data_IF_321478539037
#
_entry.id   IF_321478539037
#
_cell.length_a   1.000
_cell.length_b   1.000
_cell.length_c   1.000
_cell.angle_alpha   90.00
_cell.angle_beta   90.00
_cell.angle_gamma   90.00
#
_symmetry.space_group_name_H-M   'P 1'
#
loop_
_entity.id
_entity.type
_entity.pdbx_description
1 polymer ?
#
# COMPACT_ATOMS: atom_id res chain seq x y z
N UNK A 1 -18.30 3.00 8.73
CA UNK A 1 -17.07 1.86 9.11
C UNK A 1 -15.69 2.24 8.22
N UNK A 2 -14.95 3.04 9.15
CA UNK A 2 -13.75 3.41 9.15
C UNK A 2 -12.70 2.09 9.03
N UNK A 3 -11.93 2.18 7.65
CA UNK A 3 -10.81 1.17 7.77
C UNK A 3 -9.51 1.24 8.35
N UNK A 4 -9.56 1.69 9.51
CA UNK A 4 -8.51 1.73 10.48
C UNK A 4 -7.64 3.20 10.08
N UNK A 5 -6.31 3.36 9.87
CA UNK A 5 -5.40 5.01 9.53
C UNK A 5 -6.14 5.46 8.57
N UNK A 6 -6.93 4.93 7.30
CA UNK A 6 -7.00 4.72 5.86
C UNK A 6 -8.89 6.33 5.80
N UNK A 7 -8.66 7.41 5.20
CA UNK A 7 -10.09 7.59 4.90
C UNK A 7 -10.60 7.21 3.84
N UNK A 8 -9.73 7.09 3.05
CA UNK A 8 -10.01 6.32 1.63
C UNK A 8 -9.02 5.41 0.65
N UNK A 9 -9.61 4.14 0.67
CA UNK A 9 -8.21 2.92 0.15
C UNK A 9 -9.19 2.80 -1.11
N UNK A 10 -9.01 2.57 -2.59
CA UNK A 10 -8.94 2.58 -3.91
C UNK A 10 -7.74 1.14 -4.27
N UNK A 11 -8.23 0.15 -4.67
CA UNK A 11 -7.86 -0.61 -4.83
C UNK A 11 -8.25 -1.34 -6.98
N UNK A 12 -7.38 -1.23 -7.64
CA UNK A 12 -8.08 -1.34 -9.09
C UNK A 12 -6.53 -2.37 -9.55
N UNK A 13 -6.87 -3.08 -10.63
CA UNK A 13 -6.13 -3.40 -11.48
C UNK A 13 -5.97 -3.01 -12.78
N UNK A 14 -4.84 -2.30 -13.05
CA UNK A 14 -4.57 -2.30 -14.47
C UNK A 14 -3.63 -2.49 -15.28
N UNK A 15 -3.99 -3.02 -16.64
CA UNK A 15 -2.58 -3.50 -17.40
C UNK A 15 -1.79 -4.63 -16.39
N UNK A 16 -2.03 -5.20 -15.93
CA UNK A 16 -1.52 -6.48 -14.87
C UNK A 16 -0.82 -5.90 -13.54
N UNK A 17 -0.95 -4.74 -13.13
CA UNK A 17 -0.48 -4.01 -12.34
C UNK A 17 -1.72 -3.57 -11.06
N UNK A 18 -1.29 -3.98 -9.81
CA UNK A 18 -2.10 -3.46 -9.14
C UNK A 18 -1.76 -2.25 -8.34
N UNK A 19 -3.11 -1.53 -8.29
CA UNK A 19 -2.77 0.00 -7.97
C UNK A 19 -3.46 0.80 -6.66
N UNK A 20 -2.94 1.62 -6.12
CA UNK A 20 -3.05 1.54 -5.21
C UNK A 20 -3.34 3.02 -4.47
N UNK A 21 -4.84 3.50 -4.68
CA UNK A 21 -5.16 4.57 -4.15
C UNK A 21 -5.44 4.90 -2.58
N UNK A 22 -4.28 5.55 -1.73
CA UNK A 22 -4.44 5.83 -0.42
C UNK A 22 -4.60 6.47 -0.19
N UNK A 23 -5.57 7.71 1.12
CA UNK A 23 -5.58 8.44 1.47
C UNK A 23 -5.17 8.17 2.69
N UNK A 24 -4.73 8.59 3.50
CA UNK A 24 -4.17 8.28 5.22
C UNK A 24 -4.50 9.48 5.80
N UNK A 25 -5.35 9.25 7.03
CA UNK A 25 -5.82 10.07 7.81
C UNK A 25 -4.67 10.86 9.22
N UNK A 26 -3.80 11.80 9.18
CA UNK A 26 -2.60 11.85 9.61
C UNK A 26 -3.43 12.20 11.52
N UNK A 27 -4.45 12.42 11.86
CA UNK A 27 -5.35 12.55 13.02
C UNK A 27 -4.68 11.67 13.92
N UNK A 28 -5.01 9.99 13.45
CA UNK A 28 -4.92 9.16 14.23
C UNK A 28 -3.65 8.78 14.46
N UNK A 29 -3.80 8.12 16.10
CA UNK A 29 -2.91 7.66 16.41
C UNK A 29 -1.60 6.76 16.08
N UNK A 30 -0.53 6.79 16.46
CA UNK A 30 0.73 5.78 15.60
C UNK A 30 0.41 4.85 15.65
N UNK A 31 0.18 4.29 17.00
CA UNK A 31 0.05 2.65 17.23
C UNK A 31 -1.43 2.19 16.26
N UNK A 32 -2.37 2.64 15.58
CA UNK A 32 -3.22 2.28 14.15
C UNK A 32 -2.39 2.94 13.43
N UNK A 33 -1.83 3.59 13.39
CA UNK A 33 -1.11 3.75 11.94
C UNK A 33 0.01 2.71 11.63
N UNK A 34 0.55 2.26 12.20
CA UNK A 34 1.78 1.27 12.53
C UNK A 34 0.92 -0.06 12.33
N UNK A 35 -0.32 -0.29 13.13
CA UNK A 35 -0.89 -1.76 12.76
C UNK A 35 -1.53 -1.89 11.05
N UNK A 36 -1.62 -0.88 10.74
CA UNK A 36 -2.67 -0.27 9.64
C UNK A 36 -1.62 -0.87 8.55
N UNK A 37 -0.21 -0.11 8.77
CA UNK A 37 0.71 0.14 7.51
C UNK A 37 1.11 -1.73 7.36
N UNK A 38 1.25 -2.01 8.47
CA UNK A 38 1.65 -3.43 8.55
C UNK A 38 0.55 -4.61 7.90
N UNK A 39 -0.58 -4.38 8.14
CA UNK A 39 -1.71 -5.04 7.32
C UNK A 39 -1.70 -5.05 5.90
N UNK A 40 -1.44 -3.98 5.72
CA UNK A 40 -1.24 -3.22 4.35
C UNK A 40 -0.12 -3.96 3.48
N UNK A 41 0.87 -4.11 3.89
CA UNK A 41 2.32 -4.83 3.66
C UNK A 41 1.76 -6.16 3.49
N UNK A 42 1.17 -6.88 4.38
CA UNK A 42 0.96 -8.33 4.27
C UNK A 42 -0.10 -8.23 3.35
N UNK A 43 -1.20 -7.97 3.13
CA UNK A 43 -2.43 -7.42 2.00
C UNK A 43 -1.23 -7.85 0.45
N UNK A 44 -0.40 -6.73 0.44
CA UNK A 44 0.61 -6.86 -0.78
C UNK A 44 1.38 -7.64 -0.99
N UNK A 45 2.06 -8.24 0.08
CA UNK A 45 2.85 -9.88 -0.01
C UNK A 45 1.86 -10.51 -0.88
N UNK A 46 0.57 -10.76 -0.77
CA UNK A 46 -0.68 -12.05 -0.41
C UNK A 46 -0.79 -11.59 -1.96
N UNK A 47 -1.71 -10.41 -2.32
CA UNK A 47 -1.73 -10.08 -3.57
C UNK A 47 -1.28 -9.80 -4.59
N UNK A 48 0.13 -10.02 -4.65
CA UNK A 48 1.31 -9.53 -5.72
C UNK A 48 2.34 -10.55 -5.70
N UNK A 49 2.70 -11.60 -4.63
CA UNK A 49 4.12 -12.63 -4.79
C UNK A 49 5.14 -11.47 -3.72
N UNK A 50 5.24 -10.05 -3.95
CA UNK A 50 6.17 -9.46 -4.11
C UNK A 50 6.71 -9.00 -2.36
N UNK A 51 7.87 -9.49 -1.97
CA UNK A 51 8.27 -9.05 -0.65
C UNK A 51 7.91 -7.37 -1.27
N UNK A 52 8.20 -6.70 0.51
CA UNK A 52 7.74 -5.29 0.62
C UNK A 52 9.51 -4.71 0.07
N UNK A 53 10.80 -5.54 -0.03
CA UNK A 53 11.76 -5.49 -0.76
C UNK A 53 12.18 -5.28 -2.06
N UNK A 54 10.87 -6.11 -2.69
CA UNK A 54 10.81 -6.44 -4.34
C UNK A 54 10.09 -5.51 -4.62
N UNK A 55 9.32 -5.47 -3.68
CA UNK A 55 7.89 -3.88 -4.17
C UNK A 55 9.19 -2.50 -4.19
N UNK A 56 9.94 -2.29 -3.24
CA UNK A 56 10.93 -0.87 -3.21
C UNK A 56 11.64 -1.21 -4.18
N UNK A 57 12.31 -2.31 -4.64
CA UNK A 57 13.00 -2.71 -5.99
C UNK A 57 12.38 -2.00 -7.32
N UNK A 58 10.88 -2.57 -7.40
CA UNK A 58 10.37 -2.51 -8.81
C UNK A 58 9.45 -1.15 -8.98
N UNK A 59 9.39 -0.18 -7.52
CA UNK A 59 8.87 0.99 -7.45
C UNK A 59 9.79 2.10 -8.07
N UNK A 60 10.97 1.89 -7.03
CA UNK A 60 12.29 2.39 -8.25
C UNK A 60 12.45 2.50 -9.62
N UNK A 61 12.79 0.86 -9.81
CA UNK A 61 13.10 0.98 -11.46
C UNK A 61 11.55 1.26 -12.25
N UNK A 62 10.86 1.36 -11.93
CA UNK A 62 9.53 2.14 -12.23
C UNK A 62 9.51 3.78 -12.40
N UNK A 63 9.96 4.47 -11.80
CA UNK A 63 10.20 5.97 -11.42
C UNK A 63 11.87 6.21 -11.90
N UNK A 64 12.90 5.25 -11.90
CA UNK A 64 14.06 5.43 -12.45
C UNK A 64 13.68 5.10 -14.17
N UNK A 65 12.33 4.55 -14.98
CA UNK A 65 12.61 4.52 -16.30
C UNK A 65 11.21 5.08 -16.74
N UNK A 66 11.83 6.49 -17.27
CA UNK A 66 11.79 7.56 -18.34
C UNK A 66 12.62 8.89 -18.11
#
# INVERSE_FOLDING_TARGET
>A
MTYGAFNRLTLYIDNKKLIVDSESNKIIIDEEILDTNKRYRDFLEEATGYTAKERLKMAKKAVQGD
#
